data_IF_031469282524
#
_entry.id   IF_031469282524
#
_cell.length_a   1.000
_cell.length_b   1.000
_cell.length_c   1.000
_cell.angle_alpha   90.00
_cell.angle_beta   90.00
_cell.angle_gamma   90.00
#
_symmetry.space_group_name_H-M   'P 1'
#
loop_
_entity.id
_entity.type
_entity.pdbx_description
1 polymer ?
#
# COMPACT_ATOMS: atom_id res chain seq x y z
N UNK A 1 -15.99 -20.85 15.58
CA UNK A 1 -15.73 -20.80 14.24
C UNK A 1 -14.81 -19.86 13.56
N UNK A 2 -13.42 -20.07 13.54
CA UNK A 2 -12.53 -18.23 13.43
C UNK A 2 -13.26 -17.56 12.68
N UNK A 3 -13.15 -16.66 12.65
CA UNK A 3 -13.76 -15.05 12.04
C UNK A 3 -12.46 -15.19 11.13
N UNK A 4 -12.49 -16.00 9.67
CA UNK A 4 -11.29 -15.81 8.77
C UNK A 4 -11.73 -14.34 7.94
N UNK A 5 -11.32 -13.15 7.54
CA UNK A 5 -11.50 -12.16 6.51
C UNK A 5 -12.20 -12.57 5.54
N UNK A 6 -12.73 -11.96 4.78
CA UNK A 6 -13.52 -11.81 3.89
C UNK A 6 -12.30 -11.89 2.69
N UNK A 7 -12.38 -12.91 1.59
CA UNK A 7 -11.63 -13.04 0.84
C UNK A 7 -10.01 -13.75 1.54
N UNK A 8 -9.92 -14.07 2.89
CA UNK A 8 -8.43 -15.01 2.93
C UNK A 8 -8.37 -15.91 2.31
N UNK A 9 -6.97 -15.85 1.87
CA UNK A 9 -6.85 -17.41 1.32
C UNK A 9 -5.07 -18.05 2.01
N UNK A 10 -5.14 -19.01 2.30
CA UNK A 10 -3.99 -19.31 3.14
C UNK A 10 -3.40 -19.61 2.48
N UNK A 11 -1.79 -18.76 3.55
CA UNK A 11 -0.55 -18.89 2.72
C UNK A 11 0.26 -20.05 2.30
N UNK A 12 -0.29 -21.46 2.21
CA UNK A 12 0.05 -22.67 2.03
C UNK A 12 -0.31 -22.97 0.26
N UNK A 13 -1.35 -21.98 0.32
CA UNK A 13 -1.83 -22.01 -1.21
C UNK A 13 -1.13 -21.00 -2.50
N UNK A 14 -0.38 -20.10 -1.39
CA UNK A 14 0.07 -19.42 -2.38
C UNK A 14 0.99 -19.73 -3.07
N UNK A 15 1.09 -19.55 -4.84
CA UNK A 15 2.21 -20.31 -5.50
C UNK A 15 3.39 -19.43 -5.89
N UNK A 16 4.56 -19.67 -5.52
CA UNK A 16 6.16 -19.07 -6.03
C UNK A 16 6.02 -18.82 -7.56
N UNK A 17 5.38 -19.46 -8.54
CA UNK A 17 5.45 -19.70 -9.84
C UNK A 17 6.35 -20.74 -10.31
N UNK A 18 6.61 -20.23 -11.67
CA UNK A 18 7.58 -21.79 -12.65
C UNK A 18 8.79 -20.87 -12.67
N UNK A 19 9.91 -21.64 -12.65
CA UNK A 19 11.06 -21.18 -13.28
C UNK A 19 10.75 -20.52 -14.79
N UNK A 20 11.28 -19.29 -14.76
CA UNK A 20 11.14 -18.65 -15.93
C UNK A 20 12.12 -17.28 -16.29
N UNK A 21 12.60 -17.29 -17.34
CA UNK A 21 13.14 -16.20 -17.90
C UNK A 21 11.76 -15.03 -18.75
N UNK A 22 11.80 -13.80 -18.78
CA UNK A 22 11.07 -13.06 -19.12
C UNK A 22 12.33 -12.01 -19.78
N UNK A 23 11.72 -11.48 -20.54
CA UNK A 23 11.72 -10.01 -21.47
C UNK A 23 11.04 -9.60 -22.06
N UNK A 24 10.74 -8.36 -21.41
CA UNK A 24 9.82 -7.26 -22.67
C UNK A 24 10.57 -5.91 -23.02
N UNK A 25 10.07 -5.76 -24.03
CA UNK A 25 10.86 -4.48 -24.92
C UNK A 25 9.80 -3.32 -25.74
N UNK A 26 10.09 -1.87 -25.20
CA UNK A 26 9.81 -1.19 -26.15
C UNK A 26 10.76 -0.44 -26.90
N UNK A 27 10.05 -0.23 -28.19
CA UNK A 27 10.63 0.63 -29.14
C UNK A 27 9.57 1.68 -29.51
N UNK A 28 10.66 2.71 -29.68
CA UNK A 28 9.22 3.95 -29.98
C UNK A 28 10.77 4.96 -30.99
N UNK A 29 10.43 5.25 -31.99
CA UNK A 29 11.11 6.26 -32.86
C UNK A 29 10.56 7.28 -33.10
N UNK A 30 10.79 8.08 -33.80
CA UNK A 30 10.21 9.60 -34.25
C UNK A 30 11.33 10.53 -35.36
N UNK A 31 11.13 10.71 -36.32
CA UNK A 31 11.61 11.77 -37.33
C UNK A 31 10.88 13.11 -37.59
N UNK A 32 11.75 14.37 -37.03
CA UNK A 32 11.01 15.39 -37.03
C UNK A 32 12.27 16.03 -38.59
N UNK A 33 11.23 16.61 -39.36
CA UNK A 33 11.50 17.42 -40.54
C UNK A 33 11.21 18.54 -40.32
N UNK A 34 12.28 19.49 -39.90
CA UNK A 34 12.10 21.10 -40.18
C UNK A 34 12.59 22.13 -41.19
N UNK A 35 11.36 22.85 -41.06
CA UNK A 35 11.78 23.74 -42.65
C UNK A 35 12.82 24.62 -42.48
N UNK A 36 13.62 25.46 -41.49
CA UNK A 36 14.80 25.58 -41.66
C UNK A 36 15.59 24.94 -40.54
N UNK A 37 16.63 24.12 -40.80
CA UNK A 37 17.09 22.98 -39.49
C UNK A 37 17.55 21.68 -39.77
N UNK A 38 17.02 21.45 -41.54
CA UNK A 38 17.45 19.85 -41.35
C UNK A 38 16.34 18.51 -40.48
N UNK A 39 16.66 17.51 -40.84
CA UNK A 39 16.07 16.38 -39.90
C UNK A 39 16.51 16.12 -39.22
N UNK A 40 16.02 15.79 -37.85
CA UNK A 40 16.38 15.24 -36.32
C UNK A 40 15.62 13.80 -36.55
N UNK A 41 16.22 12.72 -35.79
CA UNK A 41 15.58 11.69 -35.86
C UNK A 41 16.24 11.16 -34.21
N UNK A 42 15.07 10.50 -33.72
CA UNK A 42 15.24 10.02 -32.09
C UNK A 42 14.50 8.69 -32.31
N UNK A 43 15.26 7.20 -31.86
CA UNK A 43 15.29 6.56 -31.45
C UNK A 43 15.04 5.78 -30.23
N UNK A 44 14.58 5.15 -29.41
CA UNK A 44 14.59 4.80 -27.83
C UNK A 44 13.98 3.51 -27.76
N UNK A 45 14.80 2.47 -27.47
CA UNK A 45 14.61 1.28 -26.81
C UNK A 45 14.50 0.73 -25.14
N UNK A 46 13.24 0.63 -24.21
CA UNK A 46 13.64 0.32 -23.20
C UNK A 46 13.52 -1.73 -22.91
N UNK A 47 14.49 -1.81 -22.75
CA UNK A 47 14.52 -3.20 -22.16
C UNK A 47 13.94 -3.58 -20.64
N UNK A 48 13.23 -4.44 -20.20
CA UNK A 48 13.10 -5.09 -19.73
C UNK A 48 13.18 -6.18 -19.26
N UNK A 49 14.52 -6.80 -18.23
CA UNK A 49 14.66 -8.33 -18.01
C UNK A 49 14.36 -8.78 -16.64
N UNK A 50 14.16 -10.13 -16.83
CA UNK A 50 13.67 -10.79 -15.69
C UNK A 50 14.11 -11.83 -15.72
N UNK A 51 14.13 -12.62 -14.61
CA UNK A 51 14.40 -14.24 -14.20
C UNK A 51 14.01 -14.23 -13.00
N UNK A 52 12.80 -15.88 -13.22
CA UNK A 52 11.79 -15.93 -11.73
C UNK A 52 12.50 -17.42 -11.50
N UNK A 53 13.17 -17.77 -10.25
CA UNK A 53 13.78 -19.00 -9.60
C UNK A 53 13.08 -19.26 -8.53
N UNK A 54 11.76 -20.11 -8.10
CA UNK A 54 11.01 -20.22 -6.94
C UNK A 54 10.84 -19.01 -6.35
N UNK A 55 10.97 -18.48 -5.26
CA UNK A 55 10.46 -17.63 -4.57
C UNK A 55 11.52 -15.91 -5.13
N UNK A 56 12.07 -16.59 -6.13
CA UNK A 56 13.31 -15.68 -6.13
C UNK A 56 13.19 -14.78 -7.51
N UNK A 57 12.90 -13.39 -7.30
CA UNK A 57 12.67 -12.38 -8.65
C UNK A 57 13.59 -11.44 -9.20
N UNK A 58 14.34 -11.92 -10.06
CA UNK A 58 15.50 -10.95 -10.56
C UNK A 58 14.75 -9.73 -11.25
N UNK A 59 14.79 -9.13 -11.33
CA UNK A 59 14.71 -7.97 -12.49
C UNK A 59 15.80 -6.93 -12.89
N UNK A 60 15.79 -6.64 -14.28
CA UNK A 60 16.70 -5.71 -14.80
C UNK A 60 16.08 -4.48 -15.92
N UNK A 61 16.26 -3.54 -15.99
CA UNK A 61 16.02 -2.13 -16.50
C UNK A 61 17.27 -1.90 -17.94
N UNK A 62 16.91 -2.04 -18.44
CA UNK A 62 17.84 -1.06 -19.47
C UNK A 62 17.71 0.00 -20.62
N UNK A 63 18.25 1.04 -20.54
CA UNK A 63 17.52 2.24 -22.24
C UNK A 63 18.74 2.34 -22.63
N UNK A 64 18.39 2.34 -24.01
CA UNK A 64 19.07 2.37 -25.32
C UNK A 64 17.92 4.11 -25.66
N UNK A 65 19.12 4.92 -26.13
CA UNK A 65 18.39 6.36 -26.78
C UNK A 65 19.72 6.77 -28.00
N UNK A 66 19.07 7.27 -28.59
CA UNK A 66 19.52 7.63 -30.17
C UNK A 66 19.08 9.20 -30.46
N UNK A 67 19.81 9.75 -30.61
CA UNK A 67 19.41 11.10 -31.39
C UNK A 67 20.49 11.94 -32.36
N UNK A 68 19.93 12.18 -33.55
CA UNK A 68 20.63 12.82 -34.73
C UNK A 68 20.07 14.29 -34.60
N UNK A 69 21.46 15.45 -34.46
CA UNK A 69 20.78 16.84 -35.04
C UNK A 69 21.13 17.42 -36.37
N UNK A 70 20.24 18.28 -37.05
CA UNK A 70 20.16 18.64 -38.40
C UNK A 70 21.19 19.57 -38.79
N UNK A 71 22.33 20.07 -37.65
CA UNK A 71 22.85 21.35 -37.78
C UNK A 71 24.48 21.44 -37.61
N UNK A 72 24.58 20.67 -36.23
CA UNK A 72 25.35 20.49 -35.81
C UNK A 72 25.72 19.12 -35.60
N UNK A 73 26.92 18.30 -36.05
CA UNK A 73 27.25 17.13 -36.19
C UNK A 73 27.07 15.92 -34.66
N UNK A 74 26.29 16.23 -33.72
CA UNK A 74 26.07 15.14 -32.53
C UNK A 74 25.00 13.89 -32.96
N UNK A 75 26.04 12.91 -33.18
CA UNK A 75 24.85 11.69 -33.29
C UNK A 75 25.62 11.35 -31.75
N UNK A 76 24.11 11.22 -31.10
CA UNK A 76 24.44 10.50 -29.74
C UNK A 76 23.73 9.49 -29.48
N UNK A 77 24.48 8.32 -29.50
CA UNK A 77 23.83 6.99 -29.03
C UNK A 77 24.44 6.55 -28.00
N UNK A 78 23.93 6.32 -27.14
CA UNK A 78 24.24 5.58 -25.56
C UNK A 78 23.31 4.43 -24.74
N UNK A 79 23.88 3.85 -24.39
CA UNK A 79 22.83 2.48 -23.72
C UNK A 79 23.21 2.81 -22.03
N UNK A 80 21.59 2.75 -21.52
CA UNK A 80 22.19 2.96 -19.96
C UNK A 80 21.38 2.27 -19.58
N UNK A 81 22.49 1.65 -18.15
CA UNK A 81 21.86 0.48 -16.97
C UNK A 81 20.43 2.11 -16.04
N UNK A 82 19.43 1.33 -15.76
CA UNK A 82 18.30 2.11 -15.25
C UNK A 82 18.49 1.61 -13.66
N UNK A 83 18.03 0.13 -13.84
CA UNK A 83 18.25 -0.62 -12.21
C UNK A 83 17.96 -2.08 -12.63
N UNK A 84 18.59 -2.31 -11.44
CA UNK A 84 18.88 -4.10 -11.21
C UNK A 84 18.40 -3.92 -9.51
N UNK A 85 17.40 -5.46 -9.45
CA UNK A 85 17.43 -5.70 -8.32
C UNK A 85 16.76 -7.40 -8.68
N UNK A 86 16.72 -7.48 -6.90
CA UNK A 86 16.51 -9.29 -6.74
C UNK A 86 15.26 -9.33 -5.31
N UNK A 87 14.34 -9.49 -5.63
CA UNK A 87 12.99 -9.56 -4.50
C UNK A 87 13.26 -10.46 -4.43
N UNK A 88 11.97 -11.17 -2.93
CA UNK A 88 11.71 -12.49 -2.50
C UNK A 88 10.63 -11.98 -1.14
N UNK A 89 9.60 -12.21 -1.44
CA UNK A 89 8.83 -12.50 -0.65
C UNK A 89 8.89 -13.50 0.62
N UNK A 90 8.73 -12.96 1.89
CA UNK A 90 8.74 -14.18 3.21
C UNK A 90 7.34 -13.80 4.00
N UNK A 91 7.12 -14.78 3.58
CA UNK A 91 5.31 -15.23 3.98
C UNK A 91 5.20 -14.92 5.24
N UNK A 92 6.24 -15.69 6.21
CA UNK A 92 5.64 -15.59 7.59
C UNK A 92 5.95 -14.01 8.28
N UNK A 93 6.92 -13.30 7.77
CA UNK A 93 6.90 -11.70 8.43
C UNK A 93 5.81 -10.98 7.44
N UNK A 94 4.96 -11.47 6.49
CA UNK A 94 3.96 -10.64 5.73
C UNK A 94 4.87 -9.55 4.92
N UNK A 95 5.68 -10.08 4.72
CA UNK A 95 7.49 -8.62 4.04
C UNK A 95 7.88 -9.27 2.86
N UNK A 96 8.33 -8.32 2.29
CA UNK A 96 9.36 -8.63 0.96
C UNK A 96 10.72 -7.70 1.24
N UNK A 97 11.69 -9.37 0.76
CA UNK A 97 13.22 -8.74 0.90
C UNK A 97 13.32 -8.01 -0.44
N UNK A 98 13.80 -6.70 -0.82
CA UNK A 98 14.44 -6.18 -1.90
C UNK A 98 16.02 -6.02 -1.88
N UNK A 99 16.62 -6.72 -2.49
CA UNK A 99 18.01 -6.59 -2.81
C UNK A 99 18.70 -5.77 -3.90
N UNK A 100 19.55 -4.56 -3.76
CA UNK A 100 19.86 -3.74 -4.95
C UNK A 100 19.13 -2.76 -5.23
N UNK A 101 18.80 -2.42 -6.83
CA UNK A 101 18.65 -0.75 -6.78
C UNK A 101 17.07 -0.70 -6.20
N UNK A 102 16.46 0.08 -5.35
CA UNK A 102 14.99 0.68 -5.67
C UNK A 102 14.88 1.68 -4.72
N UNK A 103 13.64 1.72 -4.27
CA UNK A 103 13.15 2.93 -3.29
C UNK A 103 12.36 3.29 -2.44
N UNK A 104 12.44 3.78 -1.74
CA UNK A 104 11.83 3.82 -0.18
C UNK A 104 10.52 4.72 0.10
N UNK A 105 9.10 3.99 0.87
CA UNK A 105 8.13 4.67 0.31
C UNK A 105 7.82 6.08 1.41
N UNK A 106 7.74 7.17 0.52
CA UNK A 106 7.05 8.34 1.21
C UNK A 106 6.22 8.90 2.22
N UNK A 107 6.34 7.57 2.87
CA UNK A 107 5.04 7.14 4.33
C UNK A 107 5.36 8.64 5.05
N UNK A 108 6.52 8.52 5.49
CA UNK A 108 6.84 9.55 6.86
C UNK A 108 8.36 10.35 6.69
N UNK A 109 9.16 9.99 5.70
CA UNK A 109 10.16 10.84 5.40
C UNK A 109 9.98 10.62 3.83
N UNK A 110 10.44 11.70 3.17
CA UNK A 110 10.71 11.56 1.63
C UNK A 110 11.09 10.68 0.67
N UNK A 111 10.27 9.99 -0.09
CA UNK A 111 11.03 8.90 -0.87
C UNK A 111 12.81 9.10 -1.49
N UNK A 112 13.83 8.21 -1.09
CA UNK A 112 14.67 8.15 -1.62
C UNK A 112 14.91 6.94 -2.58
N UNK A 113 15.71 7.09 -3.75
CA UNK A 113 16.25 6.17 -4.35
C UNK A 113 17.91 5.92 -3.89
N UNK A 114 18.08 4.28 -3.40
CA UNK A 114 18.91 3.60 -3.16
C UNK A 114 19.25 2.37 -3.64
N UNK A 115 20.98 1.78 -3.39
CA UNK A 115 21.63 0.41 -3.40
C UNK A 115 21.77 -0.03 -2.48
N UNK A 116 20.93 -1.04 -2.13
CA UNK A 116 20.97 -1.97 -1.11
C UNK A 116 20.44 -3.01 -0.36
N UNK A 117 20.00 -3.21 0.68
CA UNK A 117 18.75 -3.82 1.06
C UNK A 117 17.72 -3.34 1.93
N UNK A 118 16.13 -3.79 1.68
CA UNK A 118 15.52 -3.45 2.41
C UNK A 118 14.63 -4.55 2.59
N UNK A 119 14.03 -4.33 3.83
CA UNK A 119 12.86 -5.13 4.44
C UNK A 119 11.70 -4.29 4.86
N UNK A 120 10.67 -4.59 4.34
CA UNK A 120 9.18 -4.00 4.02
C UNK A 120 8.02 -5.06 4.37
N UNK A 121 7.10 -4.82 4.85
CA UNK A 121 5.49 -5.07 5.10
C UNK A 121 5.18 -4.92 3.78
N UNK A 122 4.30 -5.81 3.36
CA UNK A 122 3.65 -5.76 1.69
C UNK A 122 2.37 -5.93 2.04
N UNK A 123 1.60 -4.68 2.14
CA UNK A 123 0.03 -5.25 2.14
C UNK A 123 -0.89 -5.66 0.95
N UNK A 124 -0.18 -6.60 0.04
CA UNK A 124 -0.72 -7.20 -0.93
C UNK A 124 -0.96 -7.99 -0.45
N UNK A 125 -0.58 -8.60 0.35
CA UNK A 125 -0.23 -10.31 0.97
C UNK A 125 -1.31 -10.08 2.18
N UNK A 126 -2.03 -9.14 2.77
CA UNK A 126 -3.52 -8.83 2.96
C UNK A 126 -4.41 -9.59 1.96
N UNK A 127 -5.42 -9.81 2.73
CA UNK A 127 -6.86 -9.55 2.09
C UNK A 127 -7.67 -8.72 1.51
N UNK A 128 -8.08 -8.69 0.48
CA UNK A 128 -8.34 -6.78 0.10
C UNK A 128 -9.45 -6.34 1.01
N UNK A 129 -10.19 -7.44 1.51
CA UNK A 129 -11.12 -6.55 2.60
C UNK A 129 -10.31 -6.35 4.27
N UNK A 130 -9.29 -6.47 3.87
CA UNK A 130 -7.88 -5.83 5.01
C UNK A 130 -7.02 -4.58 4.48
N UNK A 131 -7.18 -4.22 3.23
CA UNK A 131 -6.20 -3.45 2.92
C UNK A 131 -6.73 -1.75 2.65
N UNK A 132 -6.13 -1.11 2.95
CA UNK A 132 -6.33 0.22 3.44
C UNK A 132 -6.95 0.66 4.98
N UNK A 133 -6.96 1.75 5.18
CA UNK A 133 -7.86 2.26 6.56
C UNK A 133 -9.12 1.72 6.09
N UNK A 134 -10.06 1.03 7.06
CA UNK A 134 -11.53 1.04 7.88
C UNK A 134 -11.18 0.92 9.00
N UNK A 135 -12.53 1.89 9.61
CA UNK A 135 -12.35 1.57 10.82
C UNK A 135 -12.57 0.33 11.97
N UNK A 136 -12.66 -0.11 12.48
CA UNK A 136 -13.18 -1.55 13.07
C UNK A 136 -14.51 -1.03 14.32
N UNK A 137 -15.11 -2.17 13.41
CA UNK A 137 -16.94 -1.74 14.68
C UNK A 137 -16.79 -2.82 15.60
N UNK A 138 -17.02 -2.33 16.43
CA UNK A 138 -17.19 -3.51 17.97
C UNK A 138 -18.78 -3.23 18.27
N UNK A 139 -19.20 -3.98 18.46
CA UNK A 139 -21.06 -4.12 18.91
C UNK A 139 -20.94 -5.14 19.76
N UNK A 140 -22.29 -5.40 20.09
CA UNK A 140 -22.66 -6.08 21.21
C UNK A 140 -24.17 -7.04 20.95
N UNK A 141 -24.05 -7.93 20.21
CA UNK A 141 -25.70 -8.59 19.71
C UNK A 141 -26.37 -9.36 21.40
N UNK A 142 -27.72 -8.91 21.50
CA UNK A 142 -28.42 -9.86 22.75
C UNK A 142 -28.15 -10.94 22.16
N UNK A 143 -28.81 -11.10 21.16
CA UNK A 143 -29.53 -12.95 20.08
C UNK A 143 -28.75 -12.46 19.21
N UNK A 144 -29.28 -13.65 18.10
CA UNK A 144 -28.78 -13.94 16.78
C UNK A 144 -29.12 -12.17 15.98
N UNK A 145 -28.43 -11.57 15.11
CA UNK A 145 -28.55 -10.32 15.02
C UNK A 145 -28.32 -10.11 13.75
N UNK A 146 -28.89 -9.61 12.98
CA UNK A 146 -27.88 -9.34 11.39
C UNK A 146 -27.60 -7.88 11.46
N UNK A 147 -26.38 -7.50 11.26
CA UNK A 147 -25.40 -6.49 11.35
C UNK A 147 -25.94 -5.85 9.77
N UNK A 148 -25.89 -5.10 9.43
CA UNK A 148 -26.04 -4.05 7.99
C UNK A 148 -25.02 -2.38 8.35
N UNK A 149 -23.81 -2.45 7.47
CA UNK A 149 -23.62 -1.36 7.61
C UNK A 149 -23.78 -0.58 5.94
N UNK A 150 -24.19 0.49 5.84
CA UNK A 150 -23.72 2.38 5.32
C UNK A 150 -23.37 3.15 5.52
N UNK A 151 -22.82 3.29 4.45
CA UNK A 151 -21.71 4.60 3.63
C UNK A 151 -22.64 5.51 2.99
N UNK A 152 -22.65 7.12 3.08
CA UNK A 152 -23.85 7.53 2.24
C UNK A 152 -24.84 6.92 1.81
N UNK A 153 -25.79 6.59 2.61
CA UNK A 153 -27.18 5.76 2.15
C UNK A 153 -27.08 4.09 1.92
N UNK A 154 -25.94 4.18 1.04
CA UNK A 154 -26.00 3.02 0.64
C UNK A 154 -25.19 1.83 1.23
N UNK A 155 -25.61 0.52 1.26
CA UNK A 155 -25.22 -0.36 2.41
C UNK A 155 -24.08 -1.87 1.85
N UNK A 156 -23.19 -1.74 2.25
CA UNK A 156 -21.69 -1.68 1.88
C UNK A 156 -21.32 -3.11 2.93
N UNK A 157 -22.11 -3.14 3.76
CA UNK A 157 -21.97 -4.68 4.32
C UNK A 157 -23.36 -5.47 5.14
N UNK A 158 -23.11 -6.58 4.82
CA UNK A 158 -24.01 -7.40 5.91
C UNK A 158 -24.21 -8.70 6.21
N UNK A 159 -23.83 -8.73 7.26
CA UNK A 159 -23.82 -10.20 8.11
C UNK A 159 -24.60 -10.54 9.23
N UNK A 160 -25.08 -11.89 9.48
CA UNK A 160 -25.34 -12.51 10.73
C UNK A 160 -24.22 -12.52 11.52
N UNK A 161 -24.15 -12.34 12.68
CA UNK A 161 -23.59 -12.52 14.39
C UNK A 161 -24.22 -13.19 15.15
N UNK A 162 -23.70 -14.00 15.98
CA UNK A 162 -24.10 -15.15 16.96
C UNK A 162 -24.00 -13.88 17.71
N UNK A 163 -25.25 -14.58 19.17
CA UNK A 163 -25.13 -13.68 19.99
C UNK A 163 -23.92 -13.60 20.96
N UNK A 164 -23.52 -12.28 21.93
CA UNK A 164 -21.97 -11.95 22.15
C UNK A 164 -21.63 -10.38 21.61
N UNK A 165 -20.29 -10.13 22.15
CA UNK A 165 -19.91 -9.05 21.53
C UNK A 165 -19.25 -9.76 20.26
N UNK A 166 -18.93 -8.97 19.32
CA UNK A 166 -18.55 -9.10 17.93
C UNK A 166 -18.15 -7.70 17.26
N UNK A 167 -16.45 -8.62 16.28
CA UNK A 167 -15.97 -7.33 15.85
C UNK A 167 -16.10 -7.46 14.01
N UNK A 168 -16.05 -6.40 13.87
CA UNK A 168 -16.49 -5.73 11.78
C UNK A 168 -14.82 -5.35 11.63
N UNK A 169 -13.91 -6.42 11.26
CA UNK A 169 -12.39 -6.04 10.46
C UNK A 169 -12.48 -6.01 8.96
N UNK A 170 -13.10 -6.73 8.68
CA UNK A 170 -13.40 -6.85 6.96
C UNK A 170 -14.22 -6.05 6.34
N UNK A 171 -14.30 -4.35 6.80
CA UNK A 171 -14.71 -3.43 5.39
C UNK A 171 -13.74 -3.13 4.30
N UNK A 172 -14.41 -2.57 3.38
CA UNK A 172 -13.54 -2.93 2.21
C UNK A 172 -13.55 -0.99 2.59
N UNK A 173 -12.15 -0.64 2.24
CA UNK A 173 -11.69 0.52 2.29
C UNK A 173 -12.44 1.38 1.45
N UNK A 174 -13.62 2.20 1.11
CA UNK A 174 -14.24 3.29 0.21
C UNK A 174 -13.02 4.55 0.33
N UNK A 175 -12.87 4.90 -0.68
CA UNK A 175 -11.47 5.99 -0.39
C UNK A 175 -12.57 7.40 -0.39
N UNK A 176 -13.44 7.43 -0.06
CA UNK A 176 -13.96 8.71 0.02
C UNK A 176 -14.62 9.11 1.55
N UNK A 177 -13.97 9.53 2.24
CA UNK A 177 -14.69 9.70 3.64
C UNK A 177 -15.86 9.84 3.98
N UNK A 178 -16.76 9.44 5.06
CA UNK A 178 -18.12 9.71 5.43
C UNK A 178 -18.22 8.76 6.83
N UNK A 179 -19.08 9.05 7.33
CA UNK A 179 -19.86 8.66 8.41
C UNK A 179 -20.45 7.16 8.16
N UNK A 180 -20.28 5.94 8.83
CA UNK A 180 -20.95 4.77 8.79
C UNK A 180 -22.28 4.66 9.42
N UNK A 181 -23.24 4.18 9.24
CA UNK A 181 -24.06 4.13 9.83
C UNK A 181 -24.11 3.07 10.31
N UNK A 182 -24.13 2.06 11.37
CA UNK A 182 -24.30 0.77 11.32
C UNK A 182 -25.57 0.21 12.28
N UNK A 183 -26.38 -0.69 11.75
CA UNK A 183 -27.72 -1.34 12.31
C UNK A 183 -27.45 -2.90 12.53
N UNK A 184 -27.63 -3.05 13.93
CA UNK A 184 -28.00 -4.20 14.44
C UNK A 184 -29.21 -4.95 14.74
N UNK A 185 -30.29 -5.69 13.40
CA UNK A 185 -31.44 -5.81 13.74
C UNK A 185 -31.33 -7.31 14.49
N UNK A 186 -31.68 -7.29 15.82
CA UNK A 186 -32.22 -8.71 16.70
C UNK A 186 -33.16 -9.53 15.93
N UNK A 187 -33.25 -10.80 16.74
CA UNK A 187 -34.11 -11.49 15.96
C UNK A 187 -35.90 -11.38 16.94
N UNK A 188 -35.66 -10.60 17.61
CA UNK A 188 -36.60 -9.58 18.10
C UNK A 188 -37.68 -8.64 17.34
N UNK A 189 -37.10 -8.59 16.20
CA UNK A 189 -36.98 -7.01 14.95
C UNK A 189 -36.72 -5.83 16.13
N UNK A 190 -35.91 -5.62 17.43
CA UNK A 190 -35.84 -4.46 17.81
C UNK A 190 -34.13 -4.49 16.89
N UNK A 191 -34.33 -2.97 16.95
CA UNK A 191 -32.90 -1.93 16.20
C UNK A 191 -31.72 -1.54 17.08
N UNK A 192 -30.80 -1.51 17.07
CA UNK A 192 -29.92 -0.85 17.44
C UNK A 192 -29.01 0.08 16.62
N UNK A 193 -29.07 1.28 15.96
CA UNK A 193 -28.25 1.92 15.29
C UNK A 193 -27.32 3.30 15.64
N UNK A 194 -26.63 3.08 15.38
CA UNK A 194 -25.34 4.08 15.76
C UNK A 194 -24.28 4.58 14.81
N UNK A 195 -23.88 5.39 14.94
CA UNK A 195 -22.50 6.17 13.86
C UNK A 195 -21.19 6.10 13.92
N UNK A 196 -20.80 5.35 13.27
CA UNK A 196 -19.17 5.47 13.36
C UNK A 196 -18.57 6.16 12.82
N UNK A 197 -17.99 7.93 12.96
CA UNK A 197 -17.36 8.54 12.14
C UNK A 197 -16.00 7.77 11.36
N UNK A 198 -16.15 8.49 10.04
CA UNK A 198 -14.87 7.75 8.98
C UNK A 198 -14.07 8.78 8.59
N UNK A 199 -12.74 9.29 9.07
CA UNK A 199 -11.84 10.06 8.94
C UNK A 199 -10.22 9.08 8.01
N UNK A 200 -10.60 9.29 7.11
CA UNK A 200 -9.42 8.80 6.27
C UNK A 200 -8.13 9.62 6.31
N UNK A 201 -7.22 9.41 7.07
CA UNK A 201 -5.91 10.45 6.84
C UNK A 201 -4.81 9.19 6.39
N UNK A 202 -4.17 9.05 4.62
CA UNK A 202 -3.79 8.68 4.50
C UNK A 202 -2.33 7.47 5.11
N UNK A 203 -2.24 7.95 6.59
CA UNK A 203 -1.03 7.36 7.30
C UNK A 203 -1.65 6.46 8.42
N UNK A 204 -2.85 6.36 8.62
CA UNK A 204 -3.76 5.64 9.76
C UNK A 204 -3.72 4.00 9.16
N UNK A 205 -3.23 3.41 10.08
CA UNK A 205 -3.18 1.72 9.86
C UNK A 205 -4.31 1.19 10.49
N UNK A 206 -5.04 -0.34 9.93
CA UNK A 206 -6.01 -0.78 10.91
C UNK A 206 -5.52 -1.09 12.07
N UNK A 207 -5.95 -1.42 12.95
CA UNK A 207 -6.39 -1.80 14.02
C UNK A 207 -5.40 -3.40 14.20
N UNK A 208 -4.27 -3.54 14.92
CA UNK A 208 -4.12 -4.88 14.62
C UNK A 208 -2.88 -4.47 13.47
N UNK A 209 -2.69 -4.11 12.54
CA UNK A 209 -1.97 -3.85 11.63
C UNK A 209 -0.61 -3.37 11.92
N UNK A 210 0.19 -3.71 11.48
CA UNK A 210 1.73 -3.10 11.98
C UNK A 210 2.93 -2.70 10.48
N UNK A 211 2.56 -1.59 9.87
CA UNK A 211 3.72 -1.32 8.79
C UNK A 211 4.88 -1.20 8.88
N UNK A 212 5.78 -1.96 8.57
CA UNK A 212 7.23 -1.32 9.03
C UNK A 212 8.14 -1.19 7.70
N UNK A 213 8.86 -0.69 7.30
CA UNK A 213 10.31 -0.87 6.48
C UNK A 213 11.26 -0.64 6.93
N UNK A 214 12.43 -1.52 6.82
CA UNK A 214 14.00 -1.13 7.60
C UNK A 214 14.83 -1.29 6.02
N UNK A 215 15.38 -0.03 6.01
CA UNK A 215 16.38 -0.02 4.73
C UNK A 215 17.55 0.45 5.15
N UNK A 216 18.72 -0.42 4.51
CA UNK A 216 20.35 -0.06 4.44
C UNK A 216 20.90 -0.28 2.89
N UNK A 217 21.71 1.03 2.54
CA UNK A 217 22.18 1.41 1.63
C UNK A 217 23.31 2.38 1.22
N UNK A 218 23.33 2.76 -0.14
CA UNK A 218 23.68 4.05 -0.68
C UNK A 218 22.76 4.53 -1.25
N UNK A 219 22.68 5.71 -0.86
CA UNK A 219 21.76 6.90 -1.82
C UNK A 219 22.21 7.10 -3.18
N UNK A 220 21.05 6.91 -4.54
CA UNK A 220 21.06 7.06 -5.53
C UNK A 220 20.50 8.03 -6.25
N UNK A 221 20.82 9.17 -6.20
CA UNK A 221 20.00 9.97 -6.86
C UNK A 221 20.07 10.06 -8.39
N UNK A 222 20.84 9.54 -9.45
CA UNK A 222 21.20 9.70 -10.95
C UNK A 222 22.00 10.79 -11.55
N UNK A 223 21.92 12.03 -10.11
CA UNK A 223 22.78 12.92 -10.66
C UNK A 223 24.04 13.02 -10.23
N UNK A 224 25.38 13.65 -11.55
CA UNK A 224 26.48 13.32 -10.83
C UNK A 224 27.14 14.32 -10.10
N UNK A 225 26.73 14.96 -9.65
CA UNK A 225 26.88 16.32 -8.65
C UNK A 225 26.38 16.33 -7.35
N UNK A 226 25.56 14.76 -6.93
CA UNK A 226 25.50 14.23 -5.52
C UNK A 226 26.39 13.21 -4.89
N UNK A 227 26.99 13.27 -4.30
CA UNK A 227 27.15 11.96 -3.49
C UNK A 227 26.47 10.81 -3.42
N UNK A 228 27.33 9.72 -2.75
CA UNK A 228 26.02 8.33 -2.34
C UNK A 228 26.96 8.11 -1.02
N UNK A 229 26.00 8.99 -0.14
CA UNK A 229 26.53 8.39 0.81
C UNK A 229 25.49 7.23 1.46
N UNK A 230 26.31 6.74 2.37
CA UNK A 230 25.93 5.47 2.85
C UNK A 230 24.49 5.88 4.45
N UNK A 231 23.70 4.92 3.98
CA UNK A 231 22.25 5.29 4.86
C UNK A 231 21.78 4.35 5.72
N UNK A 232 21.13 4.49 6.54
CA UNK A 232 20.47 3.46 7.57
C UNK A 232 18.51 4.42 7.69
N UNK A 233 17.80 3.56 7.19
CA UNK A 233 16.18 4.34 7.45
C UNK A 233 15.54 2.87 7.84
N UNK A 234 14.39 3.68 9.36
CA UNK A 234 13.62 2.33 9.50
C UNK A 234 12.65 3.38 10.00
N UNK A 235 11.25 2.85 9.54
CA UNK A 235 10.01 3.41 9.98
C UNK A 235 8.85 2.48 10.40
N UNK A 236 8.45 2.31 11.13
CA UNK A 236 7.06 1.68 11.53
C UNK A 236 5.85 2.19 11.94
N UNK A 237 4.74 2.07 11.57
CA UNK A 237 3.21 2.47 12.06
C UNK A 237 2.41 1.72 12.66
N UNK A 238 2.01 1.14 14.11
CA UNK A 238 0.80 0.47 14.41
C UNK A 238 -0.33 1.11 15.20
N UNK A 239 -1.44 0.55 14.94
CA UNK A 239 -2.38 1.18 15.33
C UNK A 239 -2.85 0.45 16.20
N UNK A 240 -2.95 1.23 17.78
CA UNK A 240 -2.78 0.25 19.57
C UNK A 240 -4.16 -0.45 19.39
N UNK A 241 -4.46 -1.54 18.96
CA UNK A 241 -5.29 -2.25 19.47
C UNK A 241 -5.92 -1.57 20.78
N UNK A 242 -7.14 -1.31 20.92
CA UNK A 242 -8.32 -0.37 21.72
C UNK A 242 -7.92 -0.61 22.73
N UNK A 243 -7.75 0.75 23.52
CA UNK A 243 -8.58 0.71 25.32
C UNK A 243 -8.71 2.67 25.64
N UNK A 244 -9.78 3.06 24.29
CA UNK A 244 -10.44 4.25 24.63
C UNK A 244 -11.10 4.04 25.86
N UNK A 245 -10.88 3.66 27.24
CA UNK A 245 -11.26 3.77 28.00
C UNK A 245 -11.14 5.28 29.28
N UNK A 246 -11.34 5.62 28.86
CA UNK A 246 -11.65 6.73 29.87
C UNK A 246 -12.25 8.34 29.04
N UNK A 247 -13.67 8.33 28.76
CA UNK A 247 -14.09 9.61 29.36
C UNK A 247 -15.21 9.82 29.36
N UNK A 248 -16.40 9.19 30.22
CA UNK A 248 -17.37 9.30 31.05
C UNK A 248 -17.34 10.25 32.07
N UNK A 249 -17.37 11.30 31.39
CA UNK A 249 -18.32 12.84 32.01
C UNK A 249 -19.30 12.45 32.67
N UNK A 250 -20.08 11.99 33.53
CA UNK A 250 -20.98 12.53 34.17
C UNK A 250 -21.38 13.10 35.46
N UNK A 251 -22.05 13.88 35.75
CA UNK A 251 -22.41 15.09 35.96
C UNK A 251 -22.22 15.61 37.47
N UNK A 252 -22.02 16.96 37.60
CA UNK A 252 -22.25 18.02 38.89
C UNK A 252 -23.07 19.04 38.91
N UNK A 253 -23.88 19.31 38.48
CA UNK A 253 -24.59 20.83 38.56
C UNK A 253 -24.84 21.30 39.99
N UNK A 254 -24.36 21.93 40.73
CA UNK A 254 -24.97 23.10 41.62
C UNK A 254 -24.58 24.49 41.40
N UNK A 255 -25.50 25.09 41.72
CA UNK A 255 -25.78 27.03 41.78
C UNK A 255 -24.84 27.35 42.83
N UNK A 256 -24.04 28.39 42.48
CA UNK A 256 -23.62 29.37 43.45
C UNK A 256 -24.49 30.42 43.49
N UNK A 257 -25.20 30.52 45.05
CA UNK A 257 -25.99 31.88 45.66
C UNK A 257 -24.89 32.41 45.72
N UNK A 258 -25.58 33.68 45.79
CA UNK A 258 -24.50 35.28 45.61
C UNK A 258 -24.82 35.76 47.10
N UNK A 259 -23.45 36.00 48.12
CA UNK A 259 -23.53 37.12 48.61
C UNK A 259 -23.00 38.17 48.28
#
# INVERSE_FOLDING_TARGET
MGNHARGYIPPELWDNGITAGLINYNFTGNNAHNTTGGSSRYAYLNLQSGLNIGAWRLRDNSTWSYSSGGSTSSNENRWQHVNSWLERDITPLRSRLTLGDSYTNGDVFDGINFRGAQLASDDNMLPDSQKGFAPVIHGIARGTAQVSIRQNGYEIYQSTVPPGPFTIDDLYAAGNGGDLQVTIKEADDSRQVFSVPWSTVPVLQREGHTRFALTAGEYRSGNSQQETPDFFQGHGHAWPAGRLDALRRHPAGRPLSRL
#
